data_IF_248992678279
#
_entry.id   IF_248992678279
#
_cell.length_a   1.000
_cell.length_b   1.000
_cell.length_c   1.000
_cell.angle_alpha   90.00
_cell.angle_beta   90.00
_cell.angle_gamma   90.00
#
_symmetry.space_group_name_H-M   'P 1'
#
loop_
_entity.id
_entity.type
_entity.pdbx_description
1 polymer ?
#
# COMPACT_ATOMS: atom_id res chain seq x y z
N UNK A 1 -13.93 0.16 -10.16
CA UNK A 1 -13.22 -1.06 -9.98
C UNK A 1 -11.72 -0.89 -10.26
N UNK A 2 -11.67 -0.96 -11.12
CA UNK A 2 -10.16 -1.43 -11.30
C UNK A 2 -9.56 -0.09 -11.50
N UNK A 3 -9.39 1.23 -11.90
CA UNK A 3 -8.60 2.05 -11.33
C UNK A 3 -8.41 2.01 -9.87
N UNK A 4 -9.37 1.68 -8.55
CA UNK A 4 -8.96 2.05 -7.70
C UNK A 4 -7.95 0.64 -7.44
N UNK A 5 -8.13 -0.53 -7.63
CA UNK A 5 -7.26 -1.39 -7.59
C UNK A 5 -6.03 -0.70 -7.84
N UNK A 6 -5.45 -0.32 -9.27
CA UNK A 6 -4.52 0.16 -9.50
C UNK A 6 -3.70 1.20 -8.66
N UNK A 7 -4.67 2.20 -8.50
CA UNK A 7 -3.83 3.08 -7.45
C UNK A 7 -3.90 2.80 -6.14
N UNK A 8 -4.67 1.93 -5.80
CA UNK A 8 -4.04 1.23 -4.38
C UNK A 8 -2.79 0.31 -4.36
N UNK A 9 -2.49 -0.22 -5.75
CA UNK A 9 -1.30 -0.90 -5.84
C UNK A 9 -0.10 0.35 -5.89
N UNK A 10 -0.54 1.47 -6.62
CA UNK A 10 0.90 2.16 -6.57
C UNK A 10 0.97 3.09 -4.92
N UNK A 11 -0.03 3.34 -4.53
CA UNK A 11 -0.05 3.91 -2.88
C UNK A 11 0.80 2.65 -2.07
N UNK A 12 0.66 1.79 -2.15
CA UNK A 12 1.45 0.59 -1.26
C UNK A 12 2.88 1.18 -1.84
N UNK A 13 3.09 1.14 -3.29
CA UNK A 13 4.32 1.25 -3.30
C UNK A 13 5.11 2.10 -3.50
N UNK A 14 4.90 3.20 -3.11
CA UNK A 14 5.20 4.30 -2.90
C UNK A 14 5.63 3.99 -1.05
N UNK A 15 4.45 3.55 -0.51
CA UNK A 15 5.02 3.63 0.89
C UNK A 15 5.78 2.42 1.21
N UNK A 16 6.07 1.54 0.12
CA UNK A 16 7.47 0.54 0.05
C UNK A 16 8.40 1.39 0.42
N UNK A 17 8.86 2.15 -1.24
CA UNK A 17 9.84 2.89 -1.78
C UNK A 17 10.32 3.84 -0.29
N UNK A 18 9.22 4.51 0.39
CA UNK A 18 9.27 5.48 1.40
C UNK A 18 9.66 5.05 2.59
N UNK A 19 9.73 3.49 3.03
CA UNK A 19 9.82 3.20 4.57
C UNK A 19 11.44 3.06 3.91
N UNK A 20 12.09 2.13 2.38
CA UNK A 20 13.63 1.79 2.44
C UNK A 20 14.23 3.13 2.18
N UNK A 21 13.52 4.41 1.54
CA UNK A 21 14.40 5.59 1.76
C UNK A 21 14.55 6.40 3.11
N UNK A 22 13.44 6.18 4.09
CA UNK A 22 13.52 6.75 5.28
C UNK A 22 14.80 6.70 5.91
N UNK A 23 15.17 7.87 5.96
CA UNK A 23 16.23 8.40 7.28
C UNK A 23 16.09 8.00 8.62
N UNK A 24 16.99 6.81 9.76
CA UNK A 24 16.78 6.41 10.66
C UNK A 24 16.69 7.88 11.76
N UNK A 25 17.97 9.05 11.59
CA UNK A 25 17.78 10.20 12.36
C UNK A 25 16.46 10.96 12.80
N UNK A 26 15.87 11.32 12.14
CA UNK A 26 14.59 12.02 12.44
C UNK A 26 13.86 10.79 12.69
N UNK A 27 13.58 9.81 12.73
CA UNK A 27 12.52 9.13 13.04
C UNK A 27 12.99 8.28 14.51
N UNK A 28 14.21 8.26 14.95
CA UNK A 28 14.51 8.36 16.23
C UNK A 28 14.52 9.61 16.76
N UNK A 29 15.01 10.52 16.31
CA UNK A 29 14.58 11.66 17.15
C UNK A 29 13.02 11.61 17.42
N UNK A 30 11.90 11.63 16.62
CA UNK A 30 10.37 11.40 17.11
C UNK A 30 10.50 10.84 17.85
N UNK A 31 10.97 9.28 18.22
CA UNK A 31 10.72 8.66 18.84
C UNK A 31 11.27 9.06 20.33
N UNK A 32 12.63 9.57 20.44
CA UNK A 32 13.29 10.08 21.81
C UNK A 32 12.14 10.94 22.61
N UNK A 33 11.55 11.72 21.64
CA UNK A 33 10.40 13.20 22.34
C UNK A 33 9.06 12.25 22.23
N UNK A 34 9.28 10.70 22.80
CA UNK A 34 8.11 10.02 22.96
C UNK A 34 6.97 10.19 21.71
N UNK A 35 6.68 10.49 20.47
CA UNK A 35 5.84 11.00 19.62
C UNK A 35 5.07 9.74 19.53
N UNK A 36 4.17 9.84 19.57
CA UNK A 36 2.75 8.50 19.22
C UNK A 36 3.22 7.87 17.89
N UNK A 37 3.50 6.85 17.83
CA UNK A 37 3.39 6.04 16.47
C UNK A 37 5.19 5.89 15.78
N UNK A 38 5.68 6.90 16.34
CA UNK A 38 7.40 6.93 15.98
C UNK A 38 7.53 5.69 16.14
N UNK A 39 7.93 5.12 16.80
CA UNK A 39 8.43 3.82 17.72
C UNK A 39 8.41 2.57 16.19
N UNK A 40 7.07 2.20 16.01
CA UNK A 40 6.33 2.08 14.62
C UNK A 40 7.46 2.22 14.02
N UNK A 41 7.32 3.53 13.30
CA UNK A 41 7.79 4.06 12.31
C UNK A 41 9.41 3.56 11.99
N UNK A 42 9.88 3.56 13.40
CA UNK A 42 11.75 2.76 13.79
C UNK A 42 11.56 2.07 13.38
N UNK A 43 10.65 0.99 13.80
CA UNK A 43 10.45 -0.30 13.54
C UNK A 43 10.53 -1.01 12.49
N UNK A 44 9.34 -0.04 11.66
CA UNK A 44 9.28 0.17 10.23
C UNK A 44 10.32 -0.19 8.77
N UNK A 45 11.11 1.29 9.77
CA UNK A 45 12.27 0.95 8.70
C UNK A 45 13.74 0.46 8.98
N UNK A 46 13.84 -0.25 10.16
CA UNK A 46 14.85 -1.71 10.64
C UNK A 46 14.26 -2.97 9.69
N UNK A 47 13.17 -3.04 9.59
CA UNK A 47 12.20 -4.11 8.95
C UNK A 47 12.54 -3.76 7.47
N UNK A 48 12.72 -2.44 6.88
CA UNK A 48 12.48 -1.37 5.80
C UNK A 48 12.20 -2.88 4.22
N UNK A 49 13.31 -3.86 3.98
CA UNK A 49 13.55 -4.67 3.19
C UNK A 49 12.37 -5.69 2.83
N UNK A 50 12.02 -5.99 4.12
CA UNK A 50 10.85 -7.10 4.22
C UNK A 50 9.47 -6.29 3.76
N UNK A 51 9.63 -5.16 4.27
CA UNK A 51 7.89 -4.05 4.39
C UNK A 51 8.00 -3.48 2.73
N UNK A 52 9.22 -3.37 2.45
CA UNK A 52 9.42 -3.03 0.99
C UNK A 52 8.80 -4.04 -0.05
N UNK A 53 9.19 -5.45 -0.37
CA UNK A 53 9.32 -6.69 -0.96
C UNK A 53 7.47 -7.20 -0.40
N UNK A 54 6.87 -7.16 0.74
CA UNK A 54 5.44 -7.39 0.65
C UNK A 54 4.88 -6.16 0.15
N UNK A 55 5.42 -4.67 -0.02
CA UNK A 55 4.47 -4.02 -0.44
C UNK A 55 4.49 -3.88 -1.92
N UNK A 56 5.97 -4.41 -2.58
CA UNK A 56 6.22 -4.18 -3.89
C UNK A 56 5.52 -5.86 -4.33
N UNK A 57 6.06 -6.60 -4.06
CA UNK A 57 5.82 -8.28 -4.64
C UNK A 57 4.29 -8.39 -4.40
N UNK A 58 4.18 -8.56 -2.91
CA UNK A 58 2.60 -9.54 -2.62
C UNK A 58 1.38 -8.47 -2.89
N UNK A 59 1.32 -7.36 -2.63
CA UNK A 59 0.68 -6.37 -3.00
C UNK A 59 0.49 -6.14 -3.99
N UNK A 60 1.26 -6.15 -4.67
CA UNK A 60 1.71 -5.61 -6.12
C UNK A 60 1.31 -6.97 -7.21
N UNK A 61 1.74 -8.22 -7.17
CA UNK A 61 1.23 -9.54 -7.48
C UNK A 61 -0.41 -9.40 -7.65
N UNK A 62 -1.11 -9.64 -6.09
CA UNK A 62 -2.29 -9.49 -6.44
C UNK A 62 -3.48 -8.28 -6.10
N UNK A 63 -2.33 -7.13 -6.03
CA UNK A 63 -3.25 -5.71 -7.79
C UNK A 63 -3.03 -6.58 -9.08
N UNK A 64 -2.19 -7.05 -9.74
CA UNK A 64 -1.26 -7.65 -10.89
C UNK A 64 -2.75 -8.45 -11.40
N UNK A 65 -3.08 -9.86 -10.60
CA UNK A 65 -4.00 -10.86 -11.02
C UNK A 65 -5.31 -10.19 -10.73
N UNK A 66 -5.96 -9.31 -9.54
CA UNK A 66 -7.07 -8.95 -9.55
C UNK A 66 -7.40 -7.53 -10.71
N UNK A 67 -6.17 -6.93 -11.15
CA UNK A 67 -6.66 -6.07 -12.20
C UNK A 67 -6.65 -6.84 -13.89
N UNK A 68 -6.12 -7.99 -13.52
CA UNK A 68 -6.08 -8.22 -14.69
C UNK A 68 -7.19 -9.18 -15.19
N UNK A 69 -7.92 -9.94 -14.47
CA UNK A 69 -9.12 -10.93 -14.24
C UNK A 69 -10.34 -9.57 -14.55
N UNK A 70 -10.07 -8.57 -13.69
CA UNK A 70 -11.06 -7.40 -14.01
C UNK A 70 -11.11 -6.52 -15.47
N UNK A 71 -9.68 -6.78 -15.72
CA UNK A 71 -9.85 -5.96 -17.27
C UNK A 71 -9.71 -7.28 -18.61
N UNK A 72 -9.94 -8.37 -18.11
CA UNK A 72 -10.56 -9.03 -19.13
C UNK A 72 -11.88 -9.11 -19.16
N UNK A 73 -13.06 -9.12 -17.81
CA UNK A 73 -14.21 -9.09 -18.25
C UNK A 73 -14.45 -7.66 -18.59
N UNK A 74 -13.47 -6.63 -18.49
CA UNK A 74 -14.27 -5.09 -19.41
C UNK A 74 -13.78 -5.63 -20.76
N UNK A 75 -12.83 -6.28 -21.22
CA UNK A 75 -12.68 -6.28 -22.86
C UNK A 75 -13.64 -7.03 -23.78
N UNK A 76 -14.45 -8.19 -22.34
CA UNK A 76 -15.22 -9.35 -23.25
C UNK A 76 -16.79 -8.26 -23.25
N UNK A 77 -16.62 -7.52 -22.56
CA UNK A 77 -17.94 -6.59 -22.49
C UNK A 77 -17.91 -5.96 -23.40
N UNK A 78 -17.09 -4.76 -23.66
CA UNK A 78 -16.67 -4.32 -24.99
C UNK A 78 -16.21 -4.68 -26.25
N UNK A 79 -16.14 -6.10 -26.41
CA UNK A 79 -16.09 -7.01 -27.61
C UNK A 79 -17.35 -7.46 -27.79
N UNK A 80 -18.29 -7.42 -26.70
CA UNK A 80 -19.84 -7.95 -27.17
C UNK A 80 -20.50 -7.07 -27.41
N UNK A 81 -20.43 -5.83 -27.24
CA UNK A 81 -20.97 -4.39 -27.46
C UNK A 81 -20.52 -4.04 -28.85
N UNK A 82 -19.51 -3.97 -29.02
CA UNK A 82 -19.15 -3.37 -30.62
C UNK A 82 -18.24 -4.51 -31.51
N UNK A 83 -18.64 -5.13 -31.82
CA UNK A 83 -18.30 -6.44 -32.95
C UNK A 83 -17.70 -6.60 -34.16
N UNK A 84 -17.56 -4.66 -34.77
CA UNK A 84 -16.99 -4.64 -35.61
C UNK A 84 -15.30 -4.08 -35.13
N UNK A 85 -15.24 -4.56 -33.84
CA UNK A 85 -13.94 -4.23 -33.19
C UNK A 85 -13.13 -5.73 -33.03
N UNK A 86 -12.25 -5.88 -33.11
CA UNK A 86 -11.27 -7.31 -32.90
C UNK A 86 -10.72 -6.91 -31.26
N UNK A 87 -11.76 -7.74 -30.48
CA UNK A 87 -11.43 -7.75 -28.78
C UNK A 87 -10.08 -7.57 -28.22
N UNK A 88 -9.22 -8.42 -29.13
CA UNK A 88 -7.70 -8.10 -28.90
C UNK A 88 -7.35 -6.59 -29.12
N UNK A 89 -7.58 -5.81 -29.89
CA UNK A 89 -7.20 -4.48 -30.53
C UNK A 89 -7.65 -3.82 -28.66
N UNK A 90 -9.03 -3.95 -28.87
CA UNK A 90 -9.55 -3.11 -27.01
C UNK A 90 -8.59 -3.76 -26.04
N UNK A 91 -8.33 -5.04 -25.97
CA UNK A 91 -7.32 -5.41 -25.04
C UNK A 91 -6.32 -4.86 -24.49
N UNK A 92 -5.46 -4.75 -26.01
CA UNK A 92 -3.60 -4.12 -25.99
C UNK A 92 -4.08 -2.50 -25.89
N UNK A 93 -5.00 -1.90 -26.21
CA UNK A 93 -5.46 -0.73 -25.76
C UNK A 93 -5.60 -0.33 -24.07
N UNK A 94 -6.71 -0.90 -23.76
CA UNK A 94 -6.62 -0.99 -22.71
C UNK A 94 -5.21 -1.56 -21.70
N UNK A 95 -4.77 -2.58 -21.95
CA UNK A 95 -3.99 -2.88 -21.11
C UNK A 95 -2.88 -2.04 -21.64
N UNK A 96 -2.23 -1.28 -22.66
CA UNK A 96 -1.21 -0.11 -22.43
C UNK A 96 -1.76 1.06 -22.07
N UNK A 97 -2.87 1.30 -21.94
CA UNK A 97 -3.32 2.50 -21.04
C UNK A 97 -3.18 2.19 -19.67
N UNK A 98 -3.63 0.97 -19.38
CA UNK A 98 -2.80 0.99 -17.52
C UNK A 98 -1.71 0.95 -16.95
N UNK A 99 -0.97 0.26 -18.59
CA UNK A 99 0.41 0.34 -18.05
C UNK A 99 1.36 1.64 -17.97
N UNK A 100 0.89 2.56 -18.69
CA UNK A 100 1.36 4.19 -19.19
C UNK A 100 1.15 4.57 -17.90
N UNK A 101 -0.38 4.49 -17.44
CA UNK A 101 -0.68 5.10 -15.90
C UNK A 101 -0.07 4.98 -14.87
N UNK A 102 0.33 3.35 -14.82
CA UNK A 102 0.76 2.67 -13.49
C UNK A 102 2.35 2.58 -13.55
N UNK A 103 3.21 3.26 -14.43
CA UNK A 103 4.53 3.24 -14.63
C UNK A 103 4.97 4.90 -14.59
N UNK A 104 3.66 5.62 -15.24
CA UNK A 104 3.91 7.16 -14.74
C UNK A 104 3.78 7.59 -13.40
N UNK A 105 2.35 7.10 -12.86
CA UNK A 105 2.06 6.87 -11.30
C UNK A 105 3.10 6.69 -10.69
N UNK A 106 3.61 5.20 -10.42
CA UNK A 106 5.02 5.33 -9.38
C UNK A 106 6.14 5.89 -10.09
N UNK A 107 6.16 6.81 -10.94
CA UNK A 107 7.50 7.77 -11.44
C UNK A 107 6.97 8.72 -10.74
N UNK A 108 6.07 9.34 -10.77
CA UNK A 108 6.33 10.61 -9.95
C UNK A 108 6.02 10.39 -8.30
N UNK A 109 5.31 9.12 -7.75
CA UNK A 109 5.28 8.98 -6.90
C UNK A 109 6.97 8.77 -6.41
N UNK A 110 7.35 8.02 -6.85
CA UNK A 110 9.10 7.53 -6.17
C UNK A 110 9.39 9.03 -6.06
N UNK A 111 9.46 9.94 -6.43
CA UNK A 111 9.63 11.21 -6.51
C UNK A 111 9.73 11.82 -4.93
N UNK A 112 8.50 11.57 -4.92
CA UNK A 112 7.63 12.05 -3.64
C UNK A 112 7.78 11.51 -2.13
N UNK A 113 7.62 9.84 -3.04
CA UNK A 113 8.14 9.37 -1.62
C UNK A 113 9.75 9.60 -1.01
N UNK A 114 11.32 9.84 -1.97
CA UNK A 114 12.14 9.81 -1.17
C UNK A 114 11.99 11.08 -1.33
N UNK A 115 11.65 12.42 -1.18
CA UNK A 115 11.75 13.93 -0.55
C UNK A 115 10.72 13.91 0.47
N UNK A 116 9.85 12.99 0.88
CA UNK A 116 9.14 12.97 2.13
C UNK A 116 9.15 11.27 2.83
N UNK A 117 10.32 11.10 3.01
CA UNK A 117 10.39 9.55 3.12
C UNK A 117 10.09 9.48 4.24
N UNK A 118 11.18 10.13 5.31
CA UNK A 118 10.46 10.31 7.14
C UNK A 118 8.93 10.38 7.51
N UNK A 119 8.37 11.07 6.59
CA UNK A 119 7.15 11.42 7.03
C UNK A 119 6.37 11.18 6.57
N UNK A 120 5.81 9.85 5.22
CA UNK A 120 5.84 8.78 4.83
C UNK A 120 5.62 7.99 5.56
N UNK A 121 6.57 7.71 6.30
CA UNK A 121 7.02 6.25 7.30
C UNK A 121 6.79 6.44 8.36
N UNK A 122 6.15 7.87 8.83
CA UNK A 122 5.96 8.17 10.15
C UNK A 122 4.61 7.91 10.36
N UNK A 123 4.09 8.61 8.96
CA UNK A 123 2.46 8.01 8.90
C UNK A 123 1.88 6.78 8.64
N UNK A 124 3.00 5.95 8.13
CA UNK A 124 2.51 4.33 8.21
C UNK A 124 2.50 4.11 9.65
N UNK A 125 3.79 4.16 9.83
CA UNK A 125 3.91 3.78 11.55
C UNK A 125 3.17 4.45 12.69
N UNK A 126 1.94 5.42 12.13
CA UNK A 126 1.19 5.92 12.87
C UNK A 126 -0.06 5.21 12.53
N UNK A 127 -0.34 5.28 11.93
CA UNK A 127 -1.95 3.94 11.29
C UNK A 127 -1.25 2.87 11.56
N UNK A 128 -0.22 1.94 11.58
CA UNK A 128 0.21 1.01 12.14
C UNK A 128 -0.12 0.88 13.84
N UNK A 129 0.53 1.96 14.66
CA UNK A 129 -0.13 2.06 16.07
C UNK A 129 -1.07 2.70 16.19
N UNK A 130 -2.15 3.01 15.45
CA UNK A 130 -3.51 3.43 15.74
C UNK A 130 -4.44 1.90 15.28
N UNK A 131 -3.97 0.91 14.82
CA UNK A 131 -4.59 -0.25 14.06
C UNK A 131 -4.21 -1.41 15.65
N UNK A 132 -2.73 -1.08 15.97
CA UNK A 132 -2.76 -1.58 17.24
C UNK A 132 -3.63 -1.55 18.35
N UNK A 133 -3.08 -0.04 18.84
CA UNK A 133 -4.18 0.70 19.70
C UNK A 133 -5.30 -0.49 19.96
N UNK A 134 -6.13 -0.02 18.49
CA UNK A 134 -7.55 -0.60 18.69
C UNK A 134 -7.85 -2.10 18.55
N UNK A 135 -6.39 -3.20 17.97
CA UNK A 135 -6.87 -4.76 18.48
C UNK A 135 -6.32 -4.69 20.18
N UNK A 136 -4.99 -3.71 20.14
CA UNK A 136 -5.41 -4.29 22.09
C UNK A 136 -6.36 -4.07 22.77
N UNK A 137 -7.01 -2.62 22.28
CA UNK A 137 -8.12 -2.59 23.31
C UNK A 137 -9.42 -3.20 22.75
N UNK A 138 -9.47 -4.04 21.80
CA UNK A 138 -10.36 -4.90 21.72
C UNK A 138 -9.67 -6.58 22.27
N UNK A 139 -8.93 -6.69 22.71
CA UNK A 139 -8.21 -8.00 23.08
C UNK A 139 -7.86 -7.71 24.60
N UNK A 140 -7.60 -6.67 25.52
CA UNK A 140 -7.55 -5.97 26.91
C UNK A 140 -9.45 -5.95 26.98
N UNK A 141 -10.25 -5.68 26.19
CA UNK A 141 -11.48 -5.51 26.10
C UNK A 141 -12.35 -6.85 27.07
N UNK A 142 -11.73 -7.83 26.34
CA UNK A 142 -12.19 -9.01 26.42
C UNK A 142 -11.58 -9.81 27.84
N UNK A 143 -10.25 -8.95 28.13
CA UNK A 143 -10.00 -9.74 29.23
C UNK A 143 -10.39 -9.05 30.81
N UNK A 144 -11.29 -8.39 30.93
CA UNK A 144 -11.63 -7.46 32.48
C UNK A 144 -12.75 -8.44 32.36
N UNK A 145 -13.18 -9.32 32.72
CA UNK A 145 -14.68 -10.67 32.75
C UNK A 145 -13.87 -11.77 33.66
N UNK A 146 -12.58 -12.03 33.69
CA UNK A 146 -12.17 -13.11 34.41
C UNK A 146 -11.23 -13.24 35.57
N UNK A 147 -10.86 -11.80 36.13
CA UNK A 147 -10.31 -11.55 37.36
C UNK A 147 -10.91 -10.66 38.10
N UNK A 148 -11.92 -11.07 38.15
CA UNK A 148 -12.99 -10.63 40.16
C UNK A 148 -13.08 -12.02 40.29
N UNK A 149 -12.42 -12.92 40.91
CA UNK A 149 -12.04 -13.59 41.89
C UNK A 149 -11.98 -13.17 43.41
N UNK A 150 -12.75 -12.47 44.34
CA UNK A 150 -12.68 -13.17 45.77
C UNK A 150 -13.69 -12.42 46.36
#
# INVERSE_FOLDING_TARGET
MLAVIVIIGIIFDIIGIAVTASDARPLNGMAAQKIPGAREAVELNKNADAVSNFCNDVIGDICGIISGAAGAIIVTRFATAYPNIRGATIGILLSSFIASITVAGKAIGKNIAIKRASEITYKAGKLLNLFSRRTRKKVLGNGKKTERKR
#
